data_IF_189494344486
#
_entry.id   IF_189494344486
#
_cell.length_a   1.000
_cell.length_b   1.000
_cell.length_c   1.000
_cell.angle_alpha   90.00
_cell.angle_beta   90.00
_cell.angle_gamma   90.00
#
_symmetry.space_group_name_H-M   'P 1'
#
loop_
_entity.id
_entity.type
_entity.pdbx_description
1 polymer ?
#
# COMPACT_ATOMS: atom_id res chain seq x y z
N UNK A 1 24.80 -5.35 -55.14
CA UNK A 1 23.99 -3.70 -53.87
C UNK A 1 23.15 -4.39 -52.95
N UNK A 2 23.01 -5.28 -52.48
CA UNK A 2 22.07 -6.13 -51.63
C UNK A 2 21.76 -7.06 -50.41
N UNK A 3 23.58 -6.47 -49.96
CA UNK A 3 23.74 -6.69 -48.31
C UNK A 3 23.35 -5.97 -47.49
N UNK A 4 22.76 -4.64 -47.68
CA UNK A 4 22.00 -3.45 -47.19
C UNK A 4 20.77 -3.68 -46.25
N UNK A 5 19.82 -4.74 -46.57
CA UNK A 5 18.69 -4.80 -46.61
C UNK A 5 18.41 -5.72 -45.57
N UNK A 6 19.15 -7.05 -45.35
CA UNK A 6 18.95 -7.80 -44.37
C UNK A 6 19.61 -7.49 -43.39
N UNK A 7 20.60 -6.86 -43.37
CA UNK A 7 21.29 -6.27 -41.83
C UNK A 7 19.90 -5.08 -41.03
N UNK A 8 19.56 -4.55 -41.94
CA UNK A 8 18.59 -3.27 -41.17
C UNK A 8 17.74 -3.69 -40.95
N UNK A 9 16.55 -4.95 -41.44
CA UNK A 9 15.39 -5.07 -41.15
C UNK A 9 15.83 -6.16 -39.33
N UNK A 10 17.16 -7.10 -39.81
CA UNK A 10 17.55 -7.51 -38.07
C UNK A 10 17.79 -6.35 -37.30
N UNK A 11 18.80 -5.68 -37.55
CA UNK A 11 18.54 -4.72 -36.64
C UNK A 11 17.21 -4.18 -36.17
N UNK A 12 16.33 -3.50 -37.20
CA UNK A 12 15.04 -3.28 -36.54
C UNK A 12 14.05 -5.06 -35.69
N UNK A 13 14.02 -5.67 -35.98
CA UNK A 13 13.86 -7.22 -34.93
C UNK A 13 14.68 -7.25 -33.63
N UNK A 14 15.66 -6.52 -33.78
CA UNK A 14 16.75 -6.31 -32.44
C UNK A 14 16.19 -5.35 -31.51
N UNK A 15 16.30 -4.23 -32.35
CA UNK A 15 15.93 -2.90 -31.68
C UNK A 15 13.98 -3.13 -31.17
N UNK A 16 13.20 -3.62 -31.89
CA UNK A 16 12.10 -3.69 -31.12
C UNK A 16 11.99 -5.02 -29.86
N UNK A 17 12.77 -5.72 -29.97
CA UNK A 17 13.00 -6.89 -29.00
C UNK A 17 13.28 -6.34 -27.65
N UNK A 18 13.72 -5.55 -27.80
CA UNK A 18 14.68 -4.92 -26.55
C UNK A 18 13.54 -4.19 -26.36
N UNK A 19 13.31 -3.08 -26.99
CA UNK A 19 11.93 -2.37 -26.47
C UNK A 19 10.83 -2.98 -25.75
N UNK A 20 10.15 -4.24 -26.36
CA UNK A 20 9.36 -5.07 -25.75
C UNK A 20 9.71 -5.98 -24.44
N UNK A 21 11.31 -6.52 -24.41
CA UNK A 21 11.71 -6.73 -23.41
C UNK A 21 11.66 -5.68 -22.09
N UNK A 22 12.68 -4.62 -22.30
CA UNK A 22 12.01 -3.46 -21.76
C UNK A 22 10.88 -3.38 -20.91
N UNK A 23 9.88 -3.02 -22.01
CA UNK A 23 8.54 -3.04 -21.51
C UNK A 23 7.83 -4.20 -20.53
N UNK A 24 8.39 -5.11 -20.73
CA UNK A 24 7.73 -6.67 -20.02
C UNK A 24 8.34 -6.52 -18.94
N UNK A 25 9.92 -6.11 -18.61
CA UNK A 25 10.27 -5.91 -17.20
C UNK A 25 9.84 -4.51 -16.55
N UNK A 26 9.24 -2.92 -17.27
CA UNK A 26 8.89 -2.31 -16.58
C UNK A 26 7.53 -2.65 -15.91
N UNK A 27 6.90 -3.19 -16.70
CA UNK A 27 5.38 -3.68 -16.41
C UNK A 27 5.46 -4.82 -15.46
N UNK A 28 6.36 -6.06 -15.61
CA UNK A 28 6.66 -6.49 -14.21
C UNK A 28 7.34 -5.86 -12.87
N UNK A 29 7.62 -4.90 -13.00
CA UNK A 29 8.59 -4.06 -11.94
C UNK A 29 7.32 -3.49 -11.42
N UNK A 30 6.38 -3.02 -12.34
CA UNK A 30 5.14 -2.02 -11.59
C UNK A 30 4.43 -2.88 -11.08
N UNK A 31 3.93 -4.35 -11.45
CA UNK A 31 2.83 -5.31 -11.01
C UNK A 31 3.31 -5.80 -9.71
N UNK A 32 4.39 -6.06 -9.50
CA UNK A 32 5.17 -6.46 -8.32
C UNK A 32 5.03 -5.18 -6.93
N UNK A 33 5.44 -4.21 -7.66
CA UNK A 33 5.86 -2.69 -7.01
C UNK A 33 4.22 -2.28 -6.09
N UNK A 34 3.59 -2.99 -7.05
CA UNK A 34 1.96 -2.22 -6.67
C UNK A 34 1.04 -3.28 -6.06
N UNK A 35 1.46 -4.71 -6.60
CA UNK A 35 0.63 -6.16 -6.18
C UNK A 35 1.65 -6.60 -4.99
N UNK A 36 1.54 -7.48 -4.14
CA UNK A 36 1.32 -8.83 -3.51
C UNK A 36 0.36 -9.06 -2.89
N UNK A 37 0.17 -10.73 -3.02
CA UNK A 37 -0.80 -11.50 -2.50
C UNK A 37 -2.11 -11.30 -2.71
N UNK A 38 -2.39 -10.42 -3.20
CA UNK A 38 -3.69 -9.81 -4.20
C UNK A 38 -4.04 -10.68 -5.54
N UNK A 39 -5.59 -11.73 -5.67
CA UNK A 39 -5.44 -11.71 -6.85
C UNK A 39 -5.95 -10.43 -7.68
N UNK A 40 -6.43 -10.91 -9.12
CA UNK A 40 -6.87 -10.10 -10.26
C UNK A 40 -8.32 -9.84 -10.21
N UNK A 41 -9.05 -10.69 -8.82
CA UNK A 41 -10.84 -10.09 -8.94
C UNK A 41 -10.68 -9.19 -7.31
N UNK A 42 -9.70 -9.49 -6.62
CA UNK A 42 -9.66 -8.86 -5.02
C UNK A 42 -9.35 -7.45 -5.59
N UNK A 43 -8.24 -7.19 -6.86
CA UNK A 43 -7.89 -5.93 -7.10
C UNK A 43 -8.98 -4.99 -7.98
N UNK A 44 -9.79 -5.55 -8.66
CA UNK A 44 -11.07 -5.22 -9.12
C UNK A 44 -12.55 -5.23 -8.48
N UNK A 45 -12.29 -5.47 -7.27
CA UNK A 45 -13.16 -5.17 -6.30
C UNK A 45 -13.09 -3.92 -5.28
N UNK A 46 -14.47 -3.57 -5.65
CA UNK A 46 -14.30 -1.81 -4.94
C UNK A 46 -14.25 -2.11 -3.52
N UNK A 47 -13.07 -1.19 -2.70
CA UNK A 47 -12.79 -1.24 -1.31
C UNK A 47 -13.28 0.55 -0.72
N UNK A 48 -13.55 0.61 0.44
CA UNK A 48 -14.27 1.80 0.68
C UNK A 48 -13.12 3.04 0.82
N UNK A 49 -13.02 4.17 0.61
CA UNK A 49 -12.77 5.17 0.05
C UNK A 49 -12.03 5.10 -1.51
N UNK A 50 -12.58 3.84 -2.58
CA UNK A 50 -12.23 4.17 -3.84
C UNK A 50 -13.06 5.33 -4.29
N UNK A 51 -14.24 5.36 -4.23
CA UNK A 51 -14.78 6.90 -4.65
C UNK A 51 -14.35 8.16 -4.33
N UNK A 52 -13.43 8.20 -3.25
CA UNK A 52 -12.36 9.41 -3.03
C UNK A 52 -11.49 9.65 -3.84
N UNK A 53 -10.85 8.76 -4.38
CA UNK A 53 -9.89 8.44 -5.54
C UNK A 53 -10.70 7.49 -6.70
N UNK A 54 -11.13 7.92 -7.48
CA UNK A 54 -11.57 6.96 -8.57
C UNK A 54 -10.79 6.90 -9.40
N UNK A 55 -9.93 7.43 -9.85
CA UNK A 55 -8.74 7.64 -11.10
C UNK A 55 -7.49 7.87 -10.12
N UNK A 56 -7.15 6.55 -9.83
CA UNK A 56 -5.31 7.05 -8.75
C UNK A 56 -4.56 6.79 -9.42
N UNK A 57 -3.48 7.80 -9.81
CA UNK A 57 -2.02 7.56 -10.38
C UNK A 57 -0.95 6.43 -10.17
N UNK A 58 -1.50 6.14 -8.65
CA UNK A 58 -1.19 5.05 -7.90
C UNK A 58 -1.98 3.96 -7.35
N UNK A 59 -1.82 2.86 -7.62
CA UNK A 59 -2.76 2.13 -6.70
C UNK A 59 -2.00 0.62 -5.71
N UNK A 60 -1.43 0.80 -4.69
CA UNK A 60 -0.92 -0.32 -4.42
C UNK A 60 -1.97 -0.89 -3.48
N UNK A 61 -2.02 -2.63 -3.75
CA UNK A 61 -2.91 -3.55 -3.01
C UNK A 61 -2.07 -4.62 -2.61
N UNK A 62 -2.39 -4.57 -1.42
CA UNK A 62 -1.37 -6.03 -0.72
C UNK A 62 -2.64 -7.07 0.10
N UNK A 63 -2.59 -8.12 -0.06
CA UNK A 63 -3.00 -9.40 1.05
C UNK A 63 -2.39 -10.22 1.49
N UNK A 64 -2.80 -10.29 2.83
CA UNK A 64 -2.06 -12.22 3.08
C UNK A 64 -3.26 -12.54 3.72
N UNK A 65 -3.18 -13.38 4.34
CA UNK A 65 -3.88 -14.62 5.08
C UNK A 65 -2.94 -15.01 6.31
N UNK A 66 -3.96 -14.19 7.25
CA UNK A 66 -3.45 -14.62 8.82
C UNK A 66 -4.26 -15.44 9.63
N UNK A 67 -3.92 -16.23 10.56
CA UNK A 67 -4.59 -17.76 11.17
C UNK A 67 -4.72 -16.99 12.30
N UNK A 68 -5.93 -16.47 12.18
CA UNK A 68 -6.80 -15.69 12.96
C UNK A 68 -7.83 -15.29 12.63
N UNK A 69 -9.36 -15.09 13.39
CA UNK A 69 -10.13 -14.44 13.35
C UNK A 69 -9.65 -12.92 13.03
N UNK A 70 -10.83 -12.04 12.34
CA UNK A 70 -10.87 -10.51 12.06
C UNK A 70 -11.26 -10.20 13.33
N UNK A 71 -11.85 -10.71 14.69
CA UNK A 71 -11.73 -10.08 16.22
C UNK A 71 -10.61 -10.38 16.77
N UNK A 72 -9.96 -11.26 16.43
CA UNK A 72 -8.42 -11.15 17.18
C UNK A 72 -7.65 -10.42 16.49
N UNK A 73 -7.68 -10.44 15.16
CA UNK A 73 -7.02 -9.23 14.32
C UNK A 73 -7.15 -8.07 14.47
N UNK A 74 -8.80 -7.49 14.65
CA UNK A 74 -9.20 -5.83 14.83
C UNK A 74 -8.53 -5.35 15.90
N UNK A 75 -7.70 -5.84 16.75
CA UNK A 75 -7.49 -4.78 17.79
C UNK A 75 -5.88 -4.44 17.63
N UNK A 76 -5.07 -4.95 16.46
CA UNK A 76 -3.68 -4.71 16.18
C UNK A 76 -3.91 -3.85 14.69
N UNK A 77 -4.74 -3.87 14.20
CA UNK A 77 -5.13 -3.13 13.01
C UNK A 77 -5.44 -1.53 13.68
N UNK A 78 -6.80 -1.77 14.72
CA UNK A 78 -6.93 -0.28 15.24
C UNK A 78 -5.52 0.42 16.07
N UNK A 79 -4.80 -0.24 16.28
CA UNK A 79 -3.68 0.58 16.96
C UNK A 79 -2.29 0.72 16.05
N UNK A 80 -2.42 0.16 15.07
CA UNK A 80 -1.63 0.52 13.80
C UNK A 80 -1.11 1.68 13.46
N UNK A 81 0.24 1.87 13.71
CA UNK A 81 0.61 3.66 13.13
C UNK A 81 1.32 3.95 13.98
N UNK A 82 2.25 5.18 13.84
CA UNK A 82 3.15 5.91 14.39
C UNK A 82 2.55 6.71 15.39
N UNK A 83 3.62 6.78 16.33
CA UNK A 83 3.20 7.10 18.13
C UNK A 83 1.51 6.48 18.46
N UNK A 84 2.00 5.54 18.19
CA UNK A 84 0.49 4.01 18.85
C UNK A 84 1.17 2.83 18.50
N UNK A 85 0.76 1.28 18.06
CA UNK A 85 0.82 0.26 18.06
C UNK A 85 2.13 -0.07 17.46
N UNK A 86 3.15 0.76 16.50
CA UNK A 86 4.14 0.52 15.37
C UNK A 86 3.40 0.19 14.40
N UNK A 87 4.29 -0.30 13.72
CA UNK A 87 4.12 -0.79 12.25
C UNK A 87 4.24 -2.34 12.11
N UNK A 88 4.72 -2.71 13.29
CA UNK A 88 5.14 -4.23 12.95
C UNK A 88 6.21 -4.70 12.01
N UNK A 89 6.84 -4.03 12.09
CA UNK A 89 8.26 -4.53 10.93
C UNK A 89 9.28 -4.80 11.97
N UNK A 90 10.01 -5.85 11.52
CA UNK A 90 11.45 -6.46 12.05
C UNK A 90 12.00 -5.21 12.47
N UNK A 91 12.65 -5.97 13.48
CA UNK A 91 13.66 -5.03 14.54
C UNK A 91 14.64 -4.67 13.55
N UNK A 92 15.53 -5.05 12.62
CA UNK A 92 16.00 -3.97 12.17
C UNK A 92 15.92 -3.26 11.36
N UNK A 93 14.96 -2.59 10.83
CA UNK A 93 13.88 -2.12 10.07
C UNK A 93 13.23 -0.80 11.44
N UNK A 94 13.10 -1.36 12.62
CA UNK A 94 12.52 -0.50 13.48
C UNK A 94 13.56 0.26 14.20
N UNK A 95 14.59 -0.11 14.72
CA UNK A 95 15.96 0.28 14.98
C UNK A 95 16.34 1.25 13.89
N UNK A 96 16.30 1.08 12.21
CA UNK A 96 16.51 2.20 11.42
C UNK A 96 16.17 3.36 11.82
N UNK A 97 14.78 3.38 12.36
CA UNK A 97 13.87 4.55 12.27
C UNK A 97 13.33 4.96 13.53
N UNK A 98 14.17 4.66 14.73
CA UNK A 98 13.82 4.63 16.28
C UNK A 98 12.37 4.24 16.49
N UNK A 99 11.75 3.42 15.71
CA UNK A 99 10.39 3.63 16.70
C UNK A 99 10.85 2.03 16.68
N UNK A 100 9.33 1.59 17.97
CA UNK A 100 9.20 0.23 18.03
C UNK A 100 8.00 -0.34 18.49
N UNK A 101 7.44 -1.56 17.70
CA UNK A 101 6.28 -1.84 17.67
C UNK A 101 5.73 -2.19 18.86
N UNK A 102 4.87 -2.42 19.12
CA UNK A 102 4.29 -2.91 20.56
C UNK A 102 3.69 -4.35 20.63
N UNK A 103 4.33 -5.51 21.25
CA UNK A 103 4.05 -6.74 21.77
C UNK A 103 3.02 -7.05 22.28
N UNK A 104 1.77 -5.62 22.38
CA UNK A 104 0.83 -6.62 22.87
C UNK A 104 -0.54 -5.27 22.34
N UNK A 105 -1.61 -5.73 22.15
CA UNK A 105 -2.42 -4.99 22.20
C UNK A 105 -2.57 -4.08 23.26
N UNK A 106 -2.64 -2.31 22.49
CA UNK A 106 -2.88 -1.49 24.24
C UNK A 106 -4.19 -0.81 24.41
N UNK A 107 -4.89 -0.87 25.92
CA UNK A 107 -6.18 -0.14 25.72
C UNK A 107 -6.34 1.45 25.49
N UNK A 108 -5.61 2.08 25.35
CA UNK A 108 -5.34 3.64 25.09
C UNK A 108 -5.89 3.76 23.99
N UNK A 109 -5.47 2.62 22.85
CA UNK A 109 -5.53 2.52 21.07
C UNK A 109 -6.55 2.01 20.61
N UNK A 110 -7.68 1.03 21.77
CA UNK A 110 -8.64 0.73 20.74
C UNK A 110 -10.09 1.44 20.69
N UNK A 111 -9.72 2.58 21.02
CA UNK A 111 -11.21 3.59 20.76
C UNK A 111 -10.83 4.41 19.64
N UNK A 112 -10.53 3.80 18.71
CA UNK A 112 -10.52 4.53 17.50
C UNK A 112 -11.44 5.02 16.88
N UNK A 113 -12.06 5.83 16.21
CA UNK A 113 -13.31 6.68 16.30
C UNK A 113 -13.25 7.66 14.31
N UNK A 114 -14.56 7.74 13.61
CA UNK A 114 -14.58 8.43 12.93
C UNK A 114 -14.31 9.82 12.63
N UNK A 115 -13.38 10.36 12.39
CA UNK A 115 -13.09 11.73 12.74
C UNK A 115 -11.49 11.82 13.63
N UNK A 116 -11.15 10.83 14.15
CA UNK A 116 -9.83 11.06 14.36
C UNK A 116 -8.92 11.34 13.85
N UNK A 117 -7.92 12.02 14.01
CA UNK A 117 -6.35 12.15 13.98
C UNK A 117 -5.30 11.64 13.92
N UNK A 118 -4.44 10.75 13.22
CA UNK A 118 -2.96 10.21 13.80
C UNK A 118 -2.07 10.70 13.23
N UNK A 119 -1.13 10.37 13.76
CA UNK A 119 0.73 11.01 13.06
C UNK A 119 0.38 10.07 11.27
N UNK A 120 0.85 10.69 10.58
CA UNK A 120 1.41 9.88 9.08
C UNK A 120 3.28 9.78 9.01
N UNK A 121 3.16 9.11 8.47
CA UNK A 121 5.09 8.87 8.53
C UNK A 121 5.59 9.86 7.48
N UNK A 122 5.04 10.75 7.00
CA UNK A 122 5.74 11.49 5.32
C UNK A 122 5.65 12.99 6.51
N UNK A 123 5.06 13.32 7.97
CA UNK A 123 5.05 14.59 8.53
C UNK A 123 3.35 15.10 8.49
N UNK A 124 2.65 14.40 7.45
CA UNK A 124 0.96 14.81 7.70
C UNK A 124 0.65 14.07 8.84
N UNK A 125 -0.82 14.02 8.42
CA UNK A 125 -1.47 13.63 9.18
C UNK A 125 -2.88 12.44 9.05
N UNK A 126 -2.95 11.52 9.49
CA UNK A 126 -4.45 10.50 8.48
C UNK A 126 -5.44 10.50 9.70
N UNK A 127 -6.30 11.26 8.94
CA UNK A 127 -7.78 11.12 9.79
C UNK A 127 -8.56 10.13 9.06
N UNK A 128 -9.33 9.28 10.09
CA UNK A 128 -10.29 8.27 9.77
C UNK A 128 -11.53 9.03 9.32
N UNK A 129 -11.93 8.35 8.27
CA UNK A 129 -12.97 8.73 7.35
C UNK A 129 -14.11 7.41 7.50
N UNK A 130 -13.75 6.09 7.80
CA UNK A 130 -14.99 5.24 7.81
C UNK A 130 -14.18 4.22 9.09
N UNK A 131 -14.92 3.84 9.82
CA UNK A 131 -14.57 2.72 10.52
C UNK A 131 -15.73 1.16 10.81
N UNK A 132 -15.54 0.52 10.78
CA UNK A 132 -16.72 -0.84 10.56
C UNK A 132 -15.22 -1.73 11.63
N UNK A 133 -16.06 -2.05 13.41
CA UNK A 133 -14.86 -3.06 13.70
C UNK A 133 -15.41 -4.16 13.13
N UNK A 134 -13.93 -4.98 13.45
CA UNK A 134 -13.79 -6.49 12.98
C UNK A 134 -13.38 -6.36 11.17
N UNK A 135 -13.98 -5.35 10.11
CA UNK A 135 -13.81 -5.52 8.53
C UNK A 135 -13.36 -4.15 8.15
N UNK A 136 -13.11 -2.90 8.58
CA UNK A 136 -12.04 -2.06 7.88
C UNK A 136 -11.84 -0.99 8.60
N UNK A 137 -11.13 -0.25 8.41
CA UNK A 137 -10.07 1.64 8.78
C UNK A 137 -10.43 2.22 7.47
N UNK A 138 -10.84 2.98 7.00
CA UNK A 138 -10.48 4.17 6.21
C UNK A 138 -9.37 5.22 6.57
N UNK A 139 -8.54 5.70 6.05
CA UNK A 139 -7.79 6.67 6.37
C UNK A 139 -7.70 7.54 5.33
N UNK A 140 -7.41 8.62 5.11
CA UNK A 140 -7.15 9.70 4.04
C UNK A 140 -6.31 10.78 5.13
N UNK A 141 -5.38 11.26 4.05
CA UNK A 141 -4.01 12.04 4.75
C UNK A 141 -4.63 13.58 4.45
N UNK A 142 -4.36 14.44 5.34
CA UNK A 142 -4.45 15.43 5.29
C UNK A 142 -3.18 16.08 5.53
N UNK A 143 -2.64 17.15 4.57
CA UNK A 143 -1.31 17.97 4.40
C UNK A 143 -1.35 18.99 5.35
N UNK A 144 0.19 19.14 6.04
CA UNK A 144 0.56 19.64 7.29
C UNK A 144 0.54 21.24 6.47
N UNK A 145 0.72 21.17 5.08
CA UNK A 145 0.59 22.66 4.45
C UNK A 145 -1.03 23.00 3.53
N UNK A 146 -1.38 24.19 4.04
CA UNK A 146 -2.44 24.80 3.61
C UNK A 146 -2.54 25.15 1.59
N UNK A 147 -1.22 24.55 0.83
CA UNK A 147 -1.32 25.32 -0.68
C UNK A 147 -1.36 23.92 -1.26
N UNK A 148 -2.29 22.88 -0.89
CA UNK A 148 -3.04 21.34 -1.84
C UNK A 148 -3.94 21.80 -2.19
N UNK A 149 -4.78 22.44 -3.29
CA UNK A 149 -6.38 22.16 -3.66
C UNK A 149 -7.17 21.14 -3.49
N UNK A 150 -5.86 20.02 -3.33
CA UNK A 150 -6.78 18.48 -3.81
C UNK A 150 -6.62 18.12 -1.86
N UNK A 151 -8.03 17.75 -1.42
CA UNK A 151 -8.20 17.91 -0.68
C UNK A 151 -8.08 16.52 0.90
N UNK A 152 -7.12 15.65 0.44
CA UNK A 152 -6.40 14.59 0.73
C UNK A 152 -5.11 14.22 0.16
N UNK A 153 -4.03 13.86 0.30
CA UNK A 153 -3.04 12.96 -0.57
C UNK A 153 -3.14 12.04 -0.60
N UNK A 154 -3.91 10.84 -0.35
CA UNK A 154 -4.16 9.23 -0.55
C UNK A 154 -5.21 9.00 0.37
N UNK A 155 -5.73 8.06 0.13
CA UNK A 155 -6.35 7.04 0.52
C UNK A 155 -5.74 6.00 1.51
N UNK A 156 -5.90 5.34 2.17
CA UNK A 156 -5.36 4.07 3.10
C UNK A 156 -6.67 3.44 4.02
N UNK A 157 -7.12 2.29 3.19
CA UNK A 157 -8.01 1.50 3.40
C UNK A 157 -7.26 -0.19 3.86
N UNK A 158 -7.76 0.01 5.40
CA UNK A 158 -7.39 -1.48 5.79
C UNK A 158 -8.46 -2.48 6.35
N UNK A 159 -8.71 -3.57 5.37
CA UNK A 159 -9.98 -4.52 5.02
C UNK A 159 -9.17 -5.60 5.37
N UNK A 160 -10.36 -6.67 6.57
CA UNK A 160 -10.59 -7.81 7.10
C UNK A 160 -11.76 -8.25 6.47
N UNK A 161 -11.04 -9.19 5.56
CA UNK A 161 -12.36 -10.34 4.96
C UNK A 161 -12.08 -11.69 5.67
N UNK A 162 -12.85 -11.99 6.59
CA UNK A 162 -13.43 -13.30 7.30
C UNK A 162 -13.42 -14.30 5.83
N UNK A 163 -11.91 -15.27 5.99
CA UNK A 163 -12.54 -16.78 4.87
C UNK A 163 -12.64 -17.72 6.01
N UNK A 164 -12.71 -18.03 7.30
CA UNK A 164 -13.07 -19.38 7.64
C UNK A 164 -13.06 -18.09 9.66
N UNK A 165 -13.74 -19.00 10.40
CA UNK A 165 -13.68 -19.10 11.66
C UNK A 165 -12.31 -18.48 12.60
N UNK A 166 -11.19 -19.24 11.81
CA UNK A 166 -10.27 -19.27 12.30
C UNK A 166 -8.83 -18.83 11.11
N UNK A 167 -9.32 -17.94 10.38
CA UNK A 167 -8.46 -17.20 8.87
C UNK A 167 -8.90 -16.21 8.89
N UNK A 168 -8.43 -15.16 8.35
CA UNK A 168 -8.86 -13.94 7.61
C UNK A 168 -8.15 -13.23 6.62
N UNK A 169 -8.24 -13.09 5.68
CA UNK A 169 -7.62 -12.05 4.92
C UNK A 169 -6.86 -10.62 5.32
N UNK A 170 -6.19 -9.99 5.36
CA UNK A 170 -5.75 -8.54 5.67
C UNK A 170 -5.57 -7.97 4.08
N UNK A 171 -6.62 -7.39 3.75
CA UNK A 171 -6.28 -6.27 2.67
C UNK A 171 -6.17 -5.17 2.78
N UNK A 172 -4.77 -4.44 2.17
CA UNK A 172 -4.34 -3.28 2.17
C UNK A 172 -4.63 -2.36 0.98
N UNK A 173 -4.92 -1.56 0.81
CA UNK A 173 -5.29 -0.43 -0.50
C UNK A 173 -4.88 0.72 -0.14
N UNK A 174 -3.75 1.14 -0.91
CA UNK A 174 -3.54 2.57 -0.60
C UNK A 174 -3.30 3.18 -2.41
N UNK A 175 -3.98 4.37 -2.28
CA UNK A 175 -4.08 4.97 -3.77
C UNK A 175 -4.05 6.60 -3.19
N UNK A 176 -3.09 6.95 -4.59
CA UNK A 176 -2.44 8.52 -4.68
C UNK A 176 -3.09 8.88 -5.69
N UNK A 177 -3.89 10.35 -5.46
CA UNK A 177 -3.57 10.85 -6.87
C UNK A 177 -2.61 11.18 -7.89
N UNK A 178 -3.25 11.67 -9.04
CA UNK A 178 -2.04 12.05 -9.61
C UNK A 178 -1.47 13.43 -9.25
N UNK A 179 -0.02 13.95 -8.83
CA UNK A 179 0.67 14.92 -8.72
C UNK A 179 -0.14 16.11 -9.58
N UNK A 180 -0.59 17.33 -9.07
CA UNK A 180 -0.88 18.74 -9.96
C UNK A 180 0.10 19.21 -10.60
N UNK A 181 1.68 19.22 -9.85
CA UNK A 181 2.80 20.05 -10.17
C UNK A 181 3.68 19.09 -9.77
N UNK A 182 5.04 19.65 -10.40
CA UNK A 182 6.78 18.42 -9.54
C UNK A 182 7.25 18.30 -10.50
N UNK A 183 8.59 17.82 -9.83
CA UNK A 183 9.45 16.61 -10.62
C UNK A 183 8.88 15.25 -10.17
N UNK A 184 8.04 15.38 -9.27
CA UNK A 184 7.48 13.89 -8.65
C UNK A 184 6.63 12.77 -9.98
N UNK A 185 5.40 13.76 -10.28
CA UNK A 185 4.67 13.35 -11.49
C UNK A 185 5.93 12.30 -12.90
N UNK A 186 6.56 12.57 -13.01
CA UNK A 186 7.72 11.59 -13.69
C UNK A 186 8.42 10.27 -12.66
N UNK A 187 7.78 10.18 -11.62
CA UNK A 187 8.65 9.19 -10.47
C UNK A 187 7.87 8.14 -11.22
N UNK A 188 8.19 6.98 -11.96
CA UNK A 188 7.23 5.63 -11.97
C UNK A 188 6.68 4.92 -11.13
N UNK A 189 5.33 4.64 -10.82
CA UNK A 189 5.11 4.05 -9.69
C UNK A 189 5.85 2.85 -8.93
N UNK A 190 6.16 1.87 -10.02
CA UNK A 190 7.58 0.96 -9.72
C UNK A 190 8.11 1.28 -9.02
N UNK A 191 8.74 2.59 -8.89
CA UNK A 191 10.30 3.05 -7.70
C UNK A 191 9.56 3.16 -6.67
N UNK A 192 8.02 3.77 -6.42
CA UNK A 192 7.62 3.92 -4.89
C UNK A 192 7.42 2.69 -4.48
N UNK A 193 6.76 1.69 -5.69
CA UNK A 193 5.63 0.27 -4.93
C UNK A 193 6.85 -0.41 -4.40
N UNK A 194 8.41 -0.57 -5.18
CA UNK A 194 9.62 -1.27 -4.24
C UNK A 194 9.50 -1.09 -2.83
N UNK A 195 9.63 0.20 -2.56
CA UNK A 195 9.86 0.50 -0.89
C UNK A 195 9.02 0.16 -0.48
N UNK A 196 7.42 0.23 -0.81
CA UNK A 196 6.52 0.00 -0.15
C UNK A 196 6.86 -1.91 0.14
N UNK A 197 6.61 -2.56 -1.07
CA UNK A 197 6.61 -3.73 -0.91
C UNK A 197 7.77 -4.42 0.05
N UNK A 198 8.92 -3.85 0.28
CA UNK A 198 9.59 -4.22 1.34
C UNK A 198 9.54 -3.96 2.59
N UNK A 199 8.51 -2.89 3.03
CA UNK A 199 7.68 -2.21 4.06
C UNK A 199 6.53 -3.36 4.68
N UNK A 200 5.65 -3.60 3.29
CA UNK A 200 4.12 -4.60 3.78
C UNK A 200 4.84 -6.01 4.08
N UNK A 201 5.87 -6.53 3.66
CA UNK A 201 6.16 -7.43 3.91
C UNK A 201 7.11 -7.99 5.07
N UNK A 202 7.17 -6.58 5.84
CA UNK A 202 7.18 -6.76 7.08
C UNK A 202 6.88 -6.63 8.32
N UNK A 203 5.56 -5.47 7.18
CA UNK A 203 4.22 -5.69 8.35
C UNK A 203 3.56 -6.87 8.73
N UNK A 204 3.53 -7.45 7.40
CA UNK A 204 2.35 -8.71 7.40
C UNK A 204 3.27 -9.91 8.42
N UNK A 205 4.52 -10.12 8.02
CA UNK A 205 5.08 -10.73 9.19
C UNK A 205 5.19 -10.33 10.66
N UNK A 206 5.10 -9.13 10.83
CA UNK A 206 5.09 -8.92 12.42
C UNK A 206 3.95 -8.74 12.98
N UNK A 207 2.73 -8.63 11.99
CA UNK A 207 1.72 -9.32 12.29
C UNK A 207 1.19 -10.64 12.84
N UNK A 208 1.82 -11.74 11.82
CA UNK A 208 1.57 -12.74 12.32
C UNK A 208 2.51 -13.65 13.34
N UNK A 209 3.17 -13.01 13.62
CA UNK A 209 4.26 -13.45 14.69
C UNK A 209 3.45 -13.04 16.33
N UNK A 210 2.66 -11.89 16.23
CA UNK A 210 1.57 -11.72 17.70
C UNK A 210 0.88 -12.20 17.67
N UNK A 211 -0.15 -12.74 16.48
CA UNK A 211 -1.31 -13.12 16.50
C UNK A 211 -1.56 -15.03 16.56
#
# INVERSE_FOLDING_TARGET
MEINGHNKVKRYFIFAFVIILFIVVLVALNRLGTRSGVTDAQVREALPGDEIIPEPWISIDRAEVLPASAEVVWPWIVQLGKDRGGWYAPLWFENLIHEHSASSTLPQFQNLAVGDVVPDWGGGTLKVLEIVPNKYVLYASQPSTATSTTKYHFTWALVLEDNTATSTTFHLRLRIPRPSSGFSQYIPPSVLGLIDYATDRVLFRGLKENI
#
